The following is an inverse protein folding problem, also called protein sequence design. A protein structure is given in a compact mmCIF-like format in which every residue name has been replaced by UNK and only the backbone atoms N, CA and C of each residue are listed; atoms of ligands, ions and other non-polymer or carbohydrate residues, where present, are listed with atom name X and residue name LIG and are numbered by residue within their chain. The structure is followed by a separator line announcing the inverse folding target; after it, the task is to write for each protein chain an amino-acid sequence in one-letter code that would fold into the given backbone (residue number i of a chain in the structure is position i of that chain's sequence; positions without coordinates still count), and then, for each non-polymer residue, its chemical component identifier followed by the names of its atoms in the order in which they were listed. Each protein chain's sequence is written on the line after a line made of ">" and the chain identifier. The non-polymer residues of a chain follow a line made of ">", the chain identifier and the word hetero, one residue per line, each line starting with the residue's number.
data_IF_141414594231
#
_entry.id   IF_141414594231
#
_cell.length_a   1.000
_cell.length_b   1.000
_cell.length_c   1.000
_cell.angle_alpha   90.00
_cell.angle_beta   90.00
_cell.angle_gamma   90.00
#
_symmetry.space_group_name_H-M   'P 1'
#
loop_
_entity.id
_entity.type
_entity.pdbx_description
1 polymer ?
#
# COMPACT_ATOMS: atom_id res chain seq x y z
N UNK A 1 25.51 -36.14 -21.78
CA UNK A 1 24.97 -36.37 -20.17
C UNK A 1 25.74 -35.82 -19.61
N UNK A 2 25.09 -34.69 -18.68
CA UNK A 2 25.52 -34.19 -17.39
C UNK A 2 23.98 -33.26 -17.22
N UNK A 3 23.37 -34.24 -16.21
CA UNK A 3 21.94 -33.90 -15.13
C UNK A 3 22.45 -32.51 -14.35
N UNK A 4 21.85 -31.53 -14.87
CA UNK A 4 21.84 -30.62 -13.64
C UNK A 4 21.26 -29.24 -14.21
N UNK A 5 19.87 -30.03 -14.60
CA UNK A 5 18.89 -29.31 -14.80
C UNK A 5 17.23 -29.66 -14.99
N UNK A 6 16.57 -30.17 -13.68
CA UNK A 6 15.56 -30.43 -13.12
C UNK A 6 14.91 -30.25 -12.07
N UNK A 7 15.14 -29.17 -11.21
CA UNK A 7 15.03 -28.67 -9.76
C UNK A 7 14.67 -27.09 -9.68
N UNK A 8 13.61 -26.98 -10.38
CA UNK A 8 12.79 -25.73 -9.75
C UNK A 8 12.33 -26.27 -8.23
N UNK A 9 13.02 -25.62 -7.54
CA UNK A 9 13.57 -26.56 -5.91
C UNK A 9 11.46 -26.71 -5.40
N UNK A 10 11.74 -28.03 -5.01
CA UNK A 10 10.09 -28.29 -4.67
C UNK A 10 9.54 -27.70 -3.54
N UNK A 11 10.54 -26.71 -2.85
CA UNK A 11 10.02 -26.12 -1.66
C UNK A 11 9.22 -24.58 -2.51
N UNK A 12 9.64 -23.82 -3.45
CA UNK A 12 9.12 -23.21 -3.89
C UNK A 12 7.96 -22.94 -4.62
N UNK A 13 7.58 -24.05 -5.02
CA UNK A 13 6.19 -25.00 -5.32
C UNK A 13 5.36 -25.09 -4.24
N UNK A 14 5.54 -25.26 -3.15
CA UNK A 14 4.96 -25.31 -1.83
C UNK A 14 4.82 -24.07 -1.40
N UNK A 15 5.62 -22.68 -1.46
CA UNK A 15 5.66 -21.43 -1.02
C UNK A 15 3.96 -21.34 -1.92
N UNK A 16 4.49 -20.93 -3.19
CA UNK A 16 3.40 -20.94 -4.51
C UNK A 16 1.93 -20.96 -4.01
N UNK A 17 1.78 -22.67 -3.94
CA UNK A 17 0.51 -23.21 -3.72
C UNK A 17 0.15 -22.40 -2.30
N UNK A 18 1.00 -22.43 -0.72
CA UNK A 18 0.62 -21.36 -0.20
C UNK A 18 -0.70 -20.05 -0.56
N UNK A 19 0.55 -19.62 -0.80
CA UNK A 19 0.76 -18.21 -1.29
C UNK A 19 -0.73 -17.87 -2.30
N UNK A 20 -0.67 -19.03 -3.09
CA UNK A 20 -2.05 -18.94 -4.06
C UNK A 20 -3.02 -19.26 -3.08
N UNK A 21 -3.38 -20.23 -2.11
CA UNK A 21 -4.57 -20.73 -1.37
C UNK A 21 -4.94 -19.99 -0.46
N UNK A 22 -3.72 -18.36 0.23
CA UNK A 22 -4.39 -17.41 0.99
C UNK A 22 -5.06 -16.48 -0.17
N UNK A 23 -4.27 -16.61 -1.15
CA UNK A 23 -4.83 -15.08 -2.14
C UNK A 23 -6.21 -15.72 -2.47
N UNK A 24 -6.75 -17.36 -2.70
CA UNK A 24 -8.15 -17.56 -3.40
C UNK A 24 -8.82 -17.98 -1.96
N UNK A 25 -8.64 -17.26 -0.62
CA UNK A 25 -9.20 -17.58 0.19
C UNK A 25 -9.45 -18.77 1.11
N UNK A 26 -8.94 -19.62 0.10
CA UNK A 26 -9.06 -21.09 0.70
C UNK A 26 -8.10 -20.95 2.25
N UNK A 27 -6.58 -20.41 2.51
CA UNK A 27 -6.70 -20.09 3.57
C UNK A 27 -6.38 -18.40 4.59
N UNK A 28 -7.64 -18.62 5.67
CA UNK A 28 -7.80 -17.05 5.86
C UNK A 28 -6.39 -16.71 6.61
N UNK A 29 -6.15 -15.28 6.87
CA UNK A 29 -5.72 -14.72 8.26
C UNK A 29 -6.27 -15.65 9.52
N UNK A 30 -5.30 -15.58 10.04
CA UNK A 30 -5.85 -15.96 11.61
C UNK A 30 -6.14 -17.74 11.69
N UNK A 31 -6.10 -18.27 10.63
CA UNK A 31 -6.18 -19.79 10.75
C UNK A 31 -5.53 -20.69 10.61
N UNK A 32 -5.05 -21.74 11.38
CA UNK A 32 -4.15 -22.66 12.08
C UNK A 32 -3.72 -23.17 10.77
N UNK A 33 -2.43 -23.70 10.03
CA UNK A 33 -2.30 -24.35 9.45
C UNK A 33 -2.05 -25.50 9.80
N UNK A 34 -2.60 -27.11 8.88
CA UNK A 34 -2.09 -28.24 9.71
C UNK A 34 -1.25 -28.54 10.15
N UNK A 35 -1.03 -29.71 10.72
CA UNK A 35 0.16 -30.01 11.47
C UNK A 35 1.23 -30.77 10.01
N UNK A 36 2.84 -30.02 10.48
CA UNK A 36 3.57 -30.97 8.95
C UNK A 36 3.62 -31.75 9.06
N UNK A 37 3.64 -32.78 9.63
CA UNK A 37 2.92 -34.25 8.74
C UNK A 37 1.76 -33.94 8.39
N UNK A 38 0.34 -33.80 8.27
CA UNK A 38 -0.64 -33.71 7.89
C UNK A 38 -0.39 -33.34 6.66
N UNK A 39 -0.20 -31.93 6.25
CA UNK A 39 0.26 -30.69 5.62
C UNK A 39 1.06 -31.03 4.29
N UNK A 40 2.50 -32.00 4.94
CA UNK A 40 2.90 -32.46 3.92
C UNK A 40 2.60 -33.75 3.03
N UNK A 41 1.90 -34.53 3.90
CA UNK A 41 1.23 -35.70 3.18
C UNK A 41 -0.26 -35.17 1.81
N UNK A 42 -0.67 -34.26 2.49
CA UNK A 42 -2.20 -33.12 1.44
C UNK A 42 -1.20 -32.91 0.55
N UNK A 43 -0.09 -31.88 0.35
CA UNK A 43 0.50 -31.63 -0.44
C UNK A 43 1.61 -32.28 -1.56
N UNK A 44 1.67 -33.86 -1.25
CA UNK A 44 2.61 -34.38 -1.65
C UNK A 44 4.13 -34.32 -1.77
N UNK A 45 4.65 -33.74 -0.47
CA UNK A 45 5.95 -33.45 -0.75
C UNK A 45 6.33 -33.79 0.83
N UNK A 46 7.63 -34.08 0.49
CA UNK A 46 8.54 -34.24 1.59
C UNK A 46 8.53 -33.66 3.26
N UNK A 47 8.26 -33.97 4.33
CA UNK A 47 8.48 -32.71 5.82
C UNK A 47 9.78 -31.50 5.50
N UNK A 48 10.83 -31.71 5.20
CA UNK A 48 11.97 -31.38 5.00
C UNK A 48 11.76 -30.31 3.85
N UNK A 49 11.18 -30.86 2.73
CA UNK A 49 10.93 -29.66 1.68
C UNK A 49 9.48 -28.50 2.28
N UNK A 50 8.32 -29.09 3.25
CA UNK A 50 7.25 -28.56 3.46
C UNK A 50 8.04 -27.20 4.40
N UNK A 51 8.94 -27.80 5.78
CA UNK A 51 9.82 -26.96 6.71
C UNK A 51 10.60 -26.29 5.72
N UNK A 52 11.02 -26.32 5.00
CA UNK A 52 11.88 -25.02 4.30
C UNK A 52 10.48 -24.09 3.47
N UNK A 53 9.86 -24.30 2.96
CA UNK A 53 8.91 -23.77 2.56
C UNK A 53 8.37 -22.75 3.94
N UNK A 54 7.82 -23.27 5.00
CA UNK A 54 7.42 -22.97 5.83
C UNK A 54 8.19 -21.51 6.61
N UNK A 55 9.85 -21.97 6.72
CA UNK A 55 10.72 -21.00 7.16
C UNK A 55 10.77 -19.79 6.58
N UNK A 56 10.56 -20.11 5.23
CA UNK A 56 10.85 -18.78 4.20
C UNK A 56 9.40 -17.91 4.21
N UNK A 57 8.30 -18.47 4.77
CA UNK A 57 7.15 -17.90 4.80
C UNK A 57 7.21 -17.26 5.50
N UNK A 58 7.63 -17.82 7.12
CA UNK A 58 7.75 -17.08 8.28
C UNK A 58 8.31 -16.22 8.27
N UNK A 59 9.59 -16.00 7.40
CA UNK A 59 10.58 -14.70 7.11
C UNK A 59 10.14 -13.89 6.51
N UNK A 60 9.05 -13.98 5.54
CA UNK A 60 8.00 -13.35 4.71
C UNK A 60 6.86 -12.74 5.73
N UNK A 61 6.84 -13.26 6.77
CA UNK A 61 5.56 -13.03 7.59
C UNK A 61 4.62 -13.34 7.13
N UNK A 62 4.50 -13.99 6.13
CA UNK A 62 3.10 -14.95 5.86
C UNK A 62 2.50 -15.65 6.76
N UNK A 63 3.42 -16.72 7.38
CA UNK A 63 2.89 -17.17 8.48
C UNK A 63 3.41 -17.35 9.92
N UNK A 64 3.28 -17.32 11.10
CA UNK A 64 4.02 -17.22 11.97
C UNK A 64 3.69 -18.64 13.36
N UNK A 65 5.01 -19.04 13.32
CA UNK A 65 4.16 -20.32 14.15
C UNK A 65 4.55 -19.92 15.83
N UNK A 66 3.68 -20.50 16.72
CA UNK A 66 3.59 -20.26 17.82
C UNK A 66 4.07 -21.73 18.42
N UNK A 67 4.94 -21.71 19.44
CA UNK A 67 5.60 -22.75 19.99
C UNK A 67 4.64 -23.61 20.78
N UNK A 68 4.12 -25.06 20.36
CA UNK A 68 3.53 -25.57 21.29
C UNK A 68 1.99 -25.84 20.97
N UNK A 69 1.20 -24.79 19.80
CA UNK A 69 0.32 -24.05 19.75
C UNK A 69 -0.10 -24.41 18.11
N UNK A 70 0.61 -23.75 17.15
CA UNK A 70 1.06 -24.48 16.16
C UNK A 70 1.29 -23.04 14.78
N UNK A 71 1.01 -23.31 13.87
CA UNK A 71 1.39 -22.52 12.69
C UNK A 71 0.00 -21.81 12.14
N UNK A 72 0.62 -20.17 12.14
CA UNK A 72 -0.84 -19.74 11.71
C UNK A 72 -0.67 -18.33 10.47
N UNK A 73 -1.74 -18.74 9.54
CA UNK A 73 -1.58 -17.30 7.94
C UNK A 73 -1.63 -16.16 9.02
N UNK A 74 -0.90 -15.57 8.77
CA UNK A 74 -0.94 -13.80 9.36
C UNK A 74 -1.32 -13.38 8.54
N UNK A 75 -1.93 -11.94 8.77
CA UNK A 75 -2.53 -10.98 7.92
C UNK A 75 -1.49 -10.78 7.37
N UNK A 76 -1.61 -10.83 6.03
CA UNK A 76 -0.60 -10.70 4.90
C UNK A 76 -1.62 -9.32 4.08
N UNK A 77 -1.12 -8.16 4.12
CA UNK A 77 -1.82 -7.25 3.79
C UNK A 77 -1.50 -7.44 2.15
N UNK A 78 -3.10 -6.93 1.49
CA UNK A 78 -2.96 -7.15 -0.23
C UNK A 78 -1.90 -6.02 -0.36
N UNK A 79 -1.53 -4.94 -0.12
CA UNK A 79 -0.86 -3.94 -0.11
C UNK A 79 0.83 -3.91 0.82
N UNK A 80 1.72 -3.76 0.61
CA UNK A 80 2.92 -3.82 1.26
C UNK A 80 4.08 -2.99 0.51
N UNK A 81 4.28 -1.89 1.05
CA UNK A 81 5.44 -1.05 0.79
C UNK A 81 6.30 -0.93 1.57
N UNK A 82 7.30 -0.23 1.63
CA UNK A 82 8.45 0.37 2.27
C UNK A 82 7.83 1.49 2.42
N UNK A 83 7.59 2.04 3.94
CA UNK A 83 7.81 3.23 4.48
C UNK A 83 9.00 4.50 3.51
N UNK A 84 9.87 3.68 3.30
CA UNK A 84 10.93 4.62 2.85
C UNK A 84 11.03 4.66 0.94
N UNK A 85 10.22 3.76 0.80
CA UNK A 85 9.86 4.14 -1.21
C UNK A 85 8.41 5.04 -1.08
N UNK A 86 9.43 5.71 -2.30
CA UNK A 86 8.65 6.79 -2.74
C UNK A 86 7.24 6.75 -3.94
N UNK A 87 6.22 5.64 -3.46
CA UNK A 87 5.18 5.51 -4.91
C UNK A 87 4.22 6.22 -4.78
N UNK A 88 3.39 6.15 -5.71
CA UNK A 88 2.24 6.23 -6.25
C UNK A 88 1.48 5.99 -5.38
N UNK A 89 -0.06 5.76 -5.47
CA UNK A 89 -1.40 5.08 -4.72
C UNK A 89 -1.31 3.94 -6.05
N UNK A 90 -1.59 4.56 -7.68
CA UNK A 90 -1.38 3.47 -8.74
C UNK A 90 -0.71 2.43 -9.05
N UNK A 91 0.99 3.23 -8.54
CA UNK A 91 1.98 1.67 -8.54
C UNK A 91 1.90 0.56 -7.47
N UNK A 92 1.63 1.11 -6.24
CA UNK A 92 1.41 0.48 -5.13
C UNK A 92 0.39 -0.64 -5.62
N UNK A 93 -0.78 -0.35 -6.51
CA UNK A 93 -2.15 -1.31 -6.81
C UNK A 93 -1.45 -1.66 -7.99
N UNK A 94 -0.70 -1.75 -8.81
CA UNK A 94 -0.33 -2.12 -9.69
C UNK A 94 0.95 -3.17 -9.69
N UNK A 95 1.50 -2.70 -8.64
CA UNK A 95 2.78 -3.68 -7.94
C UNK A 95 2.55 -5.02 -7.50
N UNK A 96 1.07 -4.29 -7.02
CA UNK A 96 0.10 -5.82 -6.10
C UNK A 96 -0.53 -6.37 -7.11
N UNK A 97 -0.72 -6.49 -9.00
CA UNK A 97 -0.82 -6.68 -9.56
C UNK A 97 -2.45 -6.91 -10.09
N UNK A 98 -3.22 -5.66 -9.72
CA UNK A 98 -4.12 -4.98 -9.48
C UNK A 98 -4.31 -3.95 -10.13
N UNK A 99 -5.21 -4.13 -11.03
CA UNK A 99 -5.76 -2.68 -11.83
C UNK A 99 -6.57 -1.47 -10.87
N UNK A 100 -5.86 -0.40 -11.15
CA UNK A 100 -6.02 0.46 -10.57
C UNK A 100 -7.11 1.58 -10.99
N UNK A 101 -7.97 2.00 -10.17
CA UNK A 101 -9.15 3.26 -10.12
C UNK A 101 -9.51 4.03 -9.75
N UNK A 102 -10.55 4.79 -10.03
CA UNK A 102 -10.40 6.17 -9.31
C UNK A 102 -12.02 6.92 -9.35
N UNK A 103 -12.86 6.79 -8.20
CA UNK A 103 -13.85 7.53 -7.81
C UNK A 103 -13.62 9.35 -8.01
N UNK A 104 -13.73 10.26 -8.54
CA UNK A 104 -13.11 11.36 -8.35
C UNK A 104 -14.48 12.06 -6.98
N UNK A 105 -14.44 12.60 -6.16
CA UNK A 105 -15.41 13.20 -5.08
C UNK A 105 -15.20 14.63 -5.22
N UNK A 106 -14.40 15.42 -5.31
CA UNK A 106 -14.39 16.58 -5.49
C UNK A 106 -13.22 17.01 -5.87
N UNK A 107 -13.09 18.10 -6.71
CA UNK A 107 -12.22 18.56 -7.72
C UNK A 107 -12.87 19.92 -7.32
N UNK A 108 -11.76 21.01 -6.77
CA UNK A 108 -11.73 22.53 -6.76
C UNK A 108 -10.84 23.62 -6.45
N UNK A 109 -11.04 24.60 -7.03
CA UNK A 109 -10.43 25.37 -6.27
C UNK A 109 -10.55 26.35 -4.89
N UNK A 110 -9.54 26.13 -3.69
CA UNK A 110 -9.99 26.81 -2.67
C UNK A 110 -9.14 27.74 -2.05
N UNK A 111 -9.22 28.79 -1.30
CA UNK A 111 -8.56 29.09 -0.33
C UNK A 111 -7.76 28.45 0.78
N UNK A 112 -6.31 28.10 0.46
CA UNK A 112 -5.82 27.81 1.43
C UNK A 112 -6.13 27.84 2.96
N UNK A 113 -5.98 27.71 4.05
CA UNK A 113 -5.96 27.63 5.08
C UNK A 113 -4.45 27.83 5.93
N UNK A 114 -4.22 28.92 6.58
CA UNK A 114 -2.91 29.36 7.50
C UNK A 114 -1.85 28.49 7.11
N UNK A 115 -2.55 26.81 8.07
CA UNK A 115 -1.40 25.46 7.18
C UNK A 115 -1.03 25.11 5.94
N UNK A 116 -1.86 25.47 5.02
CA UNK A 116 -1.94 24.85 3.45
C UNK A 116 -0.59 26.04 3.31
N UNK A 117 -0.66 27.31 3.81
CA UNK A 117 0.31 28.25 3.32
C UNK A 117 1.30 27.80 4.05
N UNK A 118 1.63 27.52 4.93
CA UNK A 118 3.32 27.23 5.77
C UNK A 118 3.24 26.09 5.45
N UNK A 119 2.53 24.57 4.74
CA UNK A 119 3.33 23.67 4.45
C UNK A 119 3.57 23.53 2.71
N UNK A 120 2.89 24.59 1.88
CA UNK A 120 3.02 24.49 0.66
C UNK A 120 3.90 25.38 0.28
N UNK A 121 4.11 26.65 1.26
CA UNK A 121 4.65 27.92 1.03
C UNK A 121 3.98 29.06 -0.29
N UNK A 122 2.94 28.76 0.24
CA UNK A 122 2.02 29.76 -0.65
C UNK A 122 2.57 31.40 -0.50
N UNK A 123 2.67 32.16 -1.74
CA UNK A 123 2.10 33.28 -1.64
C UNK A 123 0.76 34.10 -1.19
N UNK A 124 0.87 35.30 -0.82
CA UNK A 124 -0.38 35.74 -0.63
C UNK A 124 -1.27 35.58 -1.94
N UNK A 125 -2.60 35.22 -1.89
CA UNK A 125 -4.06 35.34 -3.09
C UNK A 125 -3.50 33.70 -3.63
N UNK A 126 -2.67 33.21 -3.52
CA UNK A 126 -2.49 31.97 -4.11
C UNK A 126 -3.42 30.88 -4.07
N UNK A 127 -4.48 30.16 -4.82
CA UNK A 127 -5.21 29.18 -4.57
C UNK A 127 -4.39 27.78 -4.50
N UNK A 128 -5.37 26.81 -4.01
CA UNK A 128 -4.82 25.12 -3.99
C UNK A 128 -6.16 24.53 -4.66
N UNK A 129 -5.64 23.78 -5.88
CA UNK A 129 -6.52 22.74 -6.20
C UNK A 129 -6.77 21.43 -4.98
N UNK A 130 -8.10 21.32 -4.25
CA UNK A 130 -8.47 20.20 -3.79
C UNK A 130 -9.52 19.71 -4.24
N UNK A 131 -8.38 18.41 -4.12
CA UNK A 131 -8.71 16.92 -4.63
C UNK A 131 -9.15 15.90 -3.49
N UNK A 132 -10.36 15.58 -3.83
CA UNK A 132 -10.79 14.65 -2.33
C UNK A 132 -11.34 13.22 -3.63
N UNK A 133 -10.90 11.64 -3.52
CA UNK A 133 -10.80 10.83 -4.23
C UNK A 133 -10.78 9.10 -3.55
N UNK A 134 -11.66 8.25 -3.94
CA UNK A 134 -11.31 7.10 -3.71
C UNK A 134 -10.22 6.33 -4.70
N UNK A 135 -9.16 5.75 -4.12
CA UNK A 135 -8.42 5.11 -5.42
C UNK A 135 -9.42 3.31 -4.94
N UNK A 136 -9.50 3.09 -6.17
CA UNK A 136 -10.16 1.53 -6.05
C UNK A 136 -9.11 0.12 -6.68
N UNK A 137 -8.58 -0.77 -6.03
CA UNK A 137 -8.35 -2.01 -7.06
C UNK A 137 -9.61 -2.89 -7.26
N UNK A 138 -8.81 -3.60 -8.59
CA UNK A 138 -10.06 -4.10 -9.39
C UNK A 138 -11.61 -3.76 -8.68
N UNK A 139 -12.05 -2.40 -8.82
CA UNK A 139 -13.01 -2.01 -8.59
C UNK A 139 -13.67 -1.65 -7.22
N UNK A 140 -12.74 -2.11 -6.54
CA UNK A 140 -12.50 -2.14 -4.19
C UNK A 140 -12.38 -0.68 -4.05
N UNK A 141 -13.46 -0.28 -3.25
CA UNK A 141 -12.47 1.05 -2.74
C UNK A 141 -11.71 0.66 -1.67
N UNK A 142 -10.60 1.18 -1.40
CA UNK A 142 -8.96 1.06 -0.92
C UNK A 142 -8.26 2.25 -0.46
N UNK A 143 -8.38 3.39 -0.98
CA UNK A 143 -8.05 4.53 -0.51
C UNK A 143 -8.56 5.74 -0.23
N UNK A 144 -9.02 6.68 0.39
CA UNK A 144 -9.45 7.53 0.48
C UNK A 144 -8.28 8.84 0.60
N UNK A 145 -7.88 9.62 -0.56
CA UNK A 145 -6.95 10.27 -0.86
C UNK A 145 -7.51 12.12 -0.43
N UNK A 146 -7.03 13.30 -0.20
CA UNK A 146 -7.51 14.52 -0.07
C UNK A 146 -5.93 15.10 -0.53
N UNK A 147 -5.66 15.34 -1.54
CA UNK A 147 -4.68 16.11 -2.06
C UNK A 147 -4.55 17.60 -2.23
N UNK A 148 -3.79 18.04 -1.51
CA UNK A 148 -3.96 19.80 -1.77
C UNK A 148 -2.33 20.05 -2.73
N UNK A 149 -3.04 21.08 -3.36
CA UNK A 149 -1.89 21.29 -4.34
C UNK A 149 -1.94 22.45 -5.31
N UNK A 150 -0.65 23.69 -4.87
CA UNK A 150 -0.73 24.79 -5.58
C UNK A 150 -1.38 25.25 -6.82
N UNK A 151 -2.21 25.99 -7.10
CA UNK A 151 -3.09 26.16 -8.54
C UNK A 151 -2.41 26.46 -9.54
N UNK A 152 -1.26 26.95 -9.13
CA UNK A 152 -0.24 27.30 -10.45
C UNK A 152 0.36 26.24 -10.77
N UNK A 153 0.07 25.00 -10.67
CA UNK A 153 0.60 23.63 -11.26
C UNK A 153 -0.50 22.93 -11.77
N UNK A 154 -1.56 23.68 -11.68
CA UNK A 154 -2.59 23.16 -13.16
C UNK A 154 -2.95 24.02 -14.02
N UNK A 155 -3.12 24.03 -14.79
CA UNK A 155 -4.09 24.20 -16.35
C UNK A 155 -5.43 24.59 -16.08
N UNK A 156 -6.34 25.62 -16.24
CA UNK A 156 -7.54 25.49 -16.32
C UNK A 156 -8.25 24.44 -16.61
N UNK A 157 -7.54 23.45 -18.17
CA UNK A 157 -8.16 22.23 -18.60
C UNK A 157 -8.16 21.34 -17.74
N UNK A 158 -7.49 20.92 -16.67
CA UNK A 158 -6.78 19.81 -15.87
C UNK A 158 -8.47 19.33 -14.83
N UNK A 159 -9.29 19.69 -15.47
CA UNK A 159 -10.46 19.50 -14.54
C UNK A 159 -11.22 18.03 -13.60
N UNK A 160 -10.12 17.07 -14.53
CA UNK A 160 -10.96 15.82 -14.07
C UNK A 160 -9.24 14.76 -13.87
N UNK A 161 -9.11 14.65 -12.80
CA UNK A 161 -8.06 13.92 -11.88
C UNK A 161 -8.60 12.69 -11.72
N UNK A 162 -8.84 11.81 -13.08
CA UNK A 162 -8.89 10.17 -13.00
C UNK A 162 -7.89 9.54 -13.23
N UNK A 163 -6.68 9.66 -13.52
CA UNK A 163 -5.64 9.50 -12.79
C UNK A 163 -4.88 9.33 -12.19
N UNK A 164 -3.46 9.02 -11.99
CA UNK A 164 -2.45 9.54 -11.23
C UNK A 164 -1.98 10.87 -11.34
N UNK A 165 -1.73 11.25 -9.32
CA UNK A 165 -1.48 12.66 -9.49
C UNK A 165 -0.16 13.05 -10.00
N UNK A 166 1.22 11.67 -9.45
CA UNK A 166 1.97 11.82 -9.65
C UNK A 166 2.40 11.87 -10.82
N UNK A 167 1.74 11.16 -11.90
CA UNK A 167 2.20 11.43 -12.96
C UNK A 167 1.76 12.63 -13.89
N UNK A 168 0.38 12.99 -13.85
CA UNK A 168 -0.20 14.22 -13.82
C UNK A 168 0.79 15.16 -13.82
N UNK A 169 1.31 15.70 -12.39
CA UNK A 169 2.57 15.98 -12.43
C UNK A 169 3.85 16.33 -12.94
N UNK A 170 4.68 14.94 -13.18
CA UNK A 170 5.58 14.79 -13.82
C UNK A 170 5.25 14.94 -15.35
N UNK A 171 4.18 14.82 -16.18
CA UNK A 171 3.57 14.99 -17.37
C UNK A 171 3.43 15.95 -18.18
N UNK A 172 1.87 16.44 -17.22
CA UNK A 172 1.53 17.91 -17.75
C UNK A 172 2.23 19.10 -16.58
N UNK A 173 2.48 18.98 -15.67
CA UNK A 173 3.24 20.16 -15.28
C UNK A 173 4.88 20.47 -14.78
N UNK A 174 4.49 19.33 -15.88
CA UNK A 174 6.78 19.48 -15.68
C UNK A 174 7.02 19.19 -14.38
N UNK A 175 6.43 19.04 -13.48
CA UNK A 175 7.06 18.62 -11.82
C UNK A 175 7.16 17.60 -11.53
N UNK A 176 8.88 17.22 -11.09
CA UNK A 176 9.12 15.93 -10.50
C UNK A 176 9.43 15.97 -9.25
N UNK A 177 8.99 14.98 -8.54
CA UNK A 177 8.61 14.76 -7.12
C UNK A 177 9.85 13.86 -6.91
N UNK A 178 10.95 14.57 -6.04
CA UNK A 178 11.89 14.06 -5.43
C UNK A 178 11.94 13.20 -4.58
N UNK A 179 11.59 13.49 -3.73
CA UNK A 179 10.94 12.93 -1.71
C UNK A 179 9.89 13.32 -1.14
N UNK A 180 9.39 13.30 -0.01
CA UNK A 180 8.67 13.51 0.77
C UNK A 180 8.50 13.52 1.93
N UNK A 181 8.18 14.48 3.29
CA UNK A 181 8.27 13.74 4.02
C UNK A 181 6.91 13.38 5.00
N UNK A 182 6.62 12.26 5.35
CA UNK A 182 5.89 11.48 6.11
C UNK A 182 5.37 11.55 7.95
N UNK A 183 4.30 11.57 7.58
CA UNK A 183 3.78 11.50 9.44
C UNK A 183 2.83 10.18 8.95
N UNK A 184 3.09 9.12 9.55
CA UNK A 184 2.04 7.86 9.94
C UNK A 184 1.34 7.71 11.30
N UNK A 185 0.33 7.75 11.88
CA UNK A 185 -1.06 8.03 12.27
C UNK A 185 -2.03 7.04 12.39
N UNK A 186 -2.99 6.81 13.14
CA UNK A 186 -4.21 5.76 12.91
C UNK A 186 -5.30 6.60 13.32
N UNK A 187 -6.62 6.05 12.49
CA UNK A 187 -7.76 6.68 13.14
C UNK A 187 -8.72 5.69 12.92
N UNK A 188 -9.67 6.01 14.15
CA UNK A 188 -10.47 5.08 14.46
C UNK A 188 -11.79 4.75 12.97
N UNK A 189 -12.93 4.18 13.72
CA UNK A 189 -13.83 4.62 12.76
C UNK A 189 -14.00 5.94 12.72
N UNK A 190 -14.02 6.49 11.06
CA UNK A 190 -14.63 7.81 10.79
C UNK A 190 -15.76 7.42 9.99
N UNK A 191 -17.23 7.90 10.07
CA UNK A 191 -18.70 7.57 9.12
C UNK A 191 -18.58 7.96 7.86
N UNK A 192 -18.19 9.29 7.49
CA UNK A 192 -17.93 9.48 5.94
C UNK A 192 -16.70 8.42 5.33
N UNK A 193 -15.32 8.23 5.94
CA UNK A 193 -14.44 7.99 4.97
C UNK A 193 -14.42 6.37 5.21
N UNK A 194 -14.93 6.05 6.38
CA UNK A 194 -15.05 3.77 6.42
C UNK A 194 -16.29 3.74 5.26
N UNK A 195 -17.56 4.42 5.19
CA UNK A 195 -18.27 4.64 4.24
C UNK A 195 -18.34 4.25 2.88
N UNK A 196 -17.42 5.20 2.60
CA UNK A 196 -16.91 5.04 0.80
C UNK A 196 -16.19 4.28 1.05
N UNK A 197 -15.25 3.68 1.78
CA UNK A 197 -13.93 2.85 1.75
C UNK A 197 -14.92 1.07 2.11
N UNK A 198 -15.88 1.45 2.34
CA UNK A 198 -16.81 -0.03 2.49
C UNK A 198 -16.49 -0.64 3.84
N UNK A 199 -15.88 -0.21 4.45
CA UNK A 199 -15.11 -0.52 6.17
C UNK A 199 -15.84 -0.79 6.88
N UNK A 200 -15.58 -1.90 7.80
CA UNK A 200 -16.79 -2.11 9.00
C UNK A 200 -15.82 -1.02 10.11
N UNK A 201 -16.63 -0.63 11.18
CA UNK A 201 -16.51 -0.26 12.14
C UNK A 201 -15.16 -0.85 12.91
N UNK A 202 -15.19 -1.90 13.02
CA UNK A 202 -13.91 -2.78 13.68
C UNK A 202 -12.62 -2.47 13.01
N UNK A 203 -12.66 -1.98 11.83
CA UNK A 203 -11.64 -1.68 11.29
C UNK A 203 -11.27 -0.39 11.14
N UNK A 204 -9.59 0.06 11.44
CA UNK A 204 -8.93 1.25 11.74
C UNK A 204 -8.72 1.83 10.49
N UNK A 205 -8.50 3.32 10.04
CA UNK A 205 -7.93 3.82 9.11
C UNK A 205 -6.19 3.85 9.23
N UNK A 206 -5.27 3.18 8.53
CA UNK A 206 -3.88 3.56 8.92
C UNK A 206 -4.07 5.41 7.93
N UNK A 207 -3.50 6.41 8.58
CA UNK A 207 -3.47 7.77 8.03
C UNK A 207 -1.65 8.28 7.30
N UNK A 208 -1.43 8.25 6.41
CA UNK A 208 -0.36 8.80 5.55
C UNK A 208 -0.54 10.06 5.11
N UNK A 209 -0.02 11.16 5.85
CA UNK A 209 0.58 12.59 5.52
C UNK A 209 1.65 12.99 5.14
N UNK A 210 1.65 13.93 4.15
CA UNK A 210 3.10 13.55 3.23
C UNK A 210 2.89 15.17 2.82
N UNK A 211 4.00 15.44 2.95
CA UNK A 211 4.34 16.51 1.99
C UNK A 211 5.47 16.42 0.62
N UNK A 212 5.28 16.63 -0.39
CA UNK A 212 6.43 16.12 -1.08
C UNK A 212 7.03 17.56 -1.78
N UNK A 213 7.97 17.66 -1.87
CA UNK A 213 9.27 18.04 -2.45
C UNK A 213 9.66 17.43 -4.08
N UNK A 214 9.80 19.01 -5.00
CA UNK A 214 10.01 18.32 -5.78
C UNK A 214 11.77 18.62 -6.04
N UNK A 215 12.30 18.26 -7.64
CA UNK A 215 13.93 18.09 -7.28
C UNK A 215 14.71 19.59 -7.21
N UNK A 216 13.37 20.93 -7.12
CA UNK A 216 14.08 22.25 -6.82
C UNK A 216 13.47 22.69 -5.50
N UNK A 217 13.71 21.70 -4.44
CA UNK A 217 13.24 21.35 -3.42
C UNK A 217 11.62 22.56 -2.81
N UNK A 218 10.75 22.57 -4.01
CA UNK A 218 9.69 23.32 -3.38
C UNK A 218 8.37 22.14 -3.36
N UNK A 219 7.77 22.66 -1.99
CA UNK A 219 6.72 21.21 -1.45
C UNK A 219 5.72 21.79 -3.10
N UNK A 220 5.35 20.60 -3.41
CA UNK A 220 4.44 20.44 -4.80
C UNK A 220 2.91 19.79 -4.60
N UNK A 221 2.93 19.22 -3.46
CA UNK A 221 2.30 18.18 -3.11
C UNK A 221 1.69 18.02 -1.58
N UNK A 222 0.43 18.16 -0.63
CA UNK A 222 0.47 17.85 0.59
C UNK A 222 -0.94 16.91 0.61
N UNK A 223 -0.42 15.80 0.64
CA UNK A 223 -1.52 14.30 0.75
C UNK A 223 -1.81 14.22 1.98
N UNK A 224 -3.34 13.32 1.91
CA UNK A 224 -3.76 13.09 3.32
C UNK A 224 -4.23 11.64 2.94
N UNK A 225 -3.74 10.64 3.24
CA UNK A 225 -4.26 9.26 2.47
C UNK A 225 -4.51 8.37 3.46
N UNK A 226 -5.92 8.26 3.32
CA UNK A 226 -6.51 6.71 4.81
C UNK A 226 -6.68 5.49 3.74
N UNK A 227 -5.69 4.60 4.34
CA UNK A 227 -5.91 3.25 4.01
C UNK A 227 -6.40 2.56 4.99
N UNK A 228 -7.13 1.46 4.31
CA UNK A 228 -8.09 0.28 4.91
C UNK A 228 -6.53 -0.81 5.47
N UNK A 229 -6.41 -0.63 6.93
CA UNK A 229 -5.63 -1.44 7.79
C UNK A 229 -5.56 -2.88 7.60
N UNK A 230 -6.85 -3.59 7.28
CA UNK A 230 -6.93 -4.64 7.14
C UNK A 230 -6.30 -5.05 5.75
N UNK A 231 -5.87 -4.30 4.51
CA UNK A 231 -5.33 -4.37 3.29
C UNK A 231 -4.21 -3.78 3.28
N UNK A 232 -3.89 -2.95 4.14
CA UNK A 232 -2.29 -2.26 3.86
C UNK A 232 -1.51 -2.29 4.69
N UNK A 233 -0.31 -2.97 4.72
CA UNK A 233 1.04 -2.17 5.92
C UNK A 233 2.02 -1.69 5.19
N UNK A 234 2.58 -0.60 6.66
CA UNK A 234 3.90 -0.02 5.96
C UNK A 234 4.91 -0.79 6.28
N UNK A 235 6.02 -1.30 5.91
CA UNK A 235 7.04 -2.02 6.87
C UNK A 235 8.64 -1.02 6.43
N UNK A 236 9.64 -1.29 7.22
CA UNK A 236 10.66 -0.35 7.11
C UNK A 236 11.76 -0.94 7.72
N UNK A 237 13.03 -1.34 6.66
CA UNK A 237 14.25 -1.80 7.09
C UNK A 237 14.72 -0.93 7.97
N UNK A 238 15.33 -1.26 9.23
CA UNK A 238 15.97 -0.50 10.38
C UNK A 238 18.02 -1.46 10.36
N UNK A 239 18.42 -0.56 9.67
CA UNK A 239 20.08 -0.81 10.32
C UNK A 239 20.43 -0.26 11.72
N UNK A 240 20.92 -1.09 12.45
CA UNK A 240 21.77 -1.15 13.89
C UNK A 240 22.72 -0.29 13.02
N UNK A 241 23.12 1.38 13.65
CA UNK A 241 24.33 1.89 13.48
C UNK A 241 25.62 0.91 14.51
N UNK A 242 26.94 0.66 13.52
CA UNK A 242 27.68 0.27 14.98
C UNK A 242 28.64 2.00 15.35
N UNK A 243 28.22 1.72 16.36
CA UNK A 243 29.18 2.97 17.14
C UNK A 243 30.78 2.34 17.17
#
# INVERSE_FOLDING_TARGET
>A
MSLENVQKSRYIMVMERIKKEIKEGHLVPGERLPSENVYAKQLGVSRATLREALRILEEENIISRKHGIGTFVNQVPVFSSGIEELNSITEMIHSAGKRPGTEVLLSKYVTPTEEDKEKLQLQDGERILLVKRVRTADDRPLVYCIDKVPARLFSEESHLLGGSLFNFLEQEAEVHIDYATADITTVGYHEDISARLKCSKKIPLLVLKQLHYSTLDKPVLYSINFFRSDQFSFNVLRKRTQR
#
